data_IF_111891338581
#
_entry.id   IF_111891338581
#
_cell.length_a   1.000
_cell.length_b   1.000
_cell.length_c   1.000
_cell.angle_alpha   90.00
_cell.angle_beta   90.00
_cell.angle_gamma   90.00
#
_symmetry.space_group_name_H-M   'P 1'
#
loop_
_entity.id
_entity.type
_entity.pdbx_description
1 polymer ?
#
# COMPACT_ATOMS: atom_id res chain seq x y z
N UNK A 1 0.42 -32.58 21.58
CA UNK A 1 -0.18 -31.36 21.59
C UNK A 1 0.51 -30.08 21.60
N UNK A 2 1.33 -29.76 20.44
CA UNK A 2 2.54 -28.62 20.37
C UNK A 2 1.50 -27.27 19.99
N UNK A 3 1.33 -26.35 20.90
CA UNK A 3 0.38 -25.58 20.51
C UNK A 3 1.68 -24.00 20.48
N UNK A 4 1.70 -23.90 18.88
CA UNK A 4 2.82 -23.02 18.34
C UNK A 4 2.38 -21.51 19.03
N UNK A 5 3.10 -21.09 20.06
CA UNK A 5 3.28 -19.93 20.67
C UNK A 5 3.73 -19.04 19.79
N UNK A 6 2.71 -18.39 18.68
CA UNK A 6 3.24 -17.25 17.56
C UNK A 6 4.47 -16.19 18.59
N UNK A 7 5.68 -15.88 18.27
CA UNK A 7 6.70 -14.90 18.37
C UNK A 7 5.40 -13.57 18.46
N UNK A 8 5.72 -12.78 19.20
CA UNK A 8 5.19 -11.20 18.96
C UNK A 8 5.86 -10.86 17.59
N UNK A 9 6.85 -10.71 16.65
CA UNK A 9 6.66 -10.82 15.43
C UNK A 9 6.13 -11.04 14.59
N UNK A 10 5.76 -12.81 14.65
CA UNK A 10 4.75 -12.91 13.67
C UNK A 10 3.68 -13.05 14.08
N UNK A 11 3.11 -12.45 14.79
CA UNK A 11 1.43 -11.42 15.23
C UNK A 11 1.21 -10.28 14.73
N UNK A 12 2.14 -9.49 14.74
CA UNK A 12 2.52 -8.34 14.45
C UNK A 12 2.52 -8.57 12.65
N UNK A 13 3.18 -9.22 12.10
CA UNK A 13 3.51 -9.86 10.96
C UNK A 13 2.02 -10.09 10.05
N UNK A 14 1.63 -10.91 10.66
CA UNK A 14 0.35 -11.28 10.05
C UNK A 14 -1.13 -10.22 10.19
N UNK A 15 -0.79 -9.47 11.31
CA UNK A 15 -1.91 -8.19 11.75
C UNK A 15 -1.63 -7.31 10.70
N UNK A 16 -0.57 -7.06 10.15
CA UNK A 16 0.14 -5.86 8.81
C UNK A 16 -0.53 -6.98 7.66
N UNK A 17 -1.04 -7.86 7.38
CA UNK A 17 -0.95 -8.87 6.39
C UNK A 17 -2.52 -8.59 6.03
N UNK A 18 -3.84 -8.99 7.43
CA UNK A 18 -4.70 -8.63 7.30
C UNK A 18 -5.42 -7.30 7.15
N UNK A 19 -4.10 -6.36 7.66
CA UNK A 19 -4.80 -4.75 7.42
C UNK A 19 -4.65 -4.77 5.67
N UNK A 20 -3.27 -4.89 5.30
CA UNK A 20 -3.15 -5.26 3.87
C UNK A 20 -4.42 -5.43 2.62
N UNK A 21 -4.39 -6.68 3.38
CA UNK A 21 -5.68 -7.42 2.25
C UNK A 21 -6.62 -6.74 2.71
N UNK A 22 -7.38 -6.33 3.96
CA UNK A 22 -8.12 -5.08 3.87
C UNK A 22 -8.03 -3.55 2.42
N UNK A 23 -6.92 -3.28 2.88
CA UNK A 23 -7.04 -2.29 2.49
C UNK A 23 -6.91 -2.71 0.54
N UNK A 24 -6.00 -3.53 -0.22
CA UNK A 24 -6.06 -3.83 -1.69
C UNK A 24 -7.55 -4.19 -1.56
N UNK A 25 -9.11 -4.68 -0.71
CA UNK A 25 -9.95 -4.61 -1.48
C UNK A 25 -10.46 -3.46 -1.53
N UNK A 26 -9.90 -2.58 -0.69
CA UNK A 26 -10.61 -0.82 -0.53
C UNK A 26 -10.53 -0.28 -1.76
N UNK A 27 -9.21 -0.11 -2.25
CA UNK A 27 -8.48 0.74 -3.22
C UNK A 27 -9.20 -0.22 -4.77
N UNK A 28 -9.09 -1.45 -4.64
CA UNK A 28 -9.80 -2.26 -6.07
C UNK A 28 -10.95 -1.75 -6.08
N UNK A 29 -11.96 -1.87 -4.98
CA UNK A 29 -13.31 -0.95 -4.96
C UNK A 29 -13.25 0.67 -5.50
N UNK A 30 -12.37 1.62 -4.89
CA UNK A 30 -12.20 2.97 -5.59
C UNK A 30 -11.95 3.26 -7.02
N UNK A 31 -11.03 2.23 -7.63
CA UNK A 31 -10.34 2.03 -8.95
C UNK A 31 -11.90 1.85 -9.97
N UNK A 32 -12.32 0.79 -9.28
CA UNK A 32 -14.05 0.28 -9.85
C UNK A 32 -15.39 1.24 -9.64
N UNK A 33 -15.70 1.25 -9.06
CA UNK A 33 -17.05 2.51 -8.39
C UNK A 33 -16.67 4.02 -8.54
N UNK A 34 -15.52 4.22 -7.85
CA UNK A 34 -15.73 5.90 -7.82
C UNK A 34 -14.23 6.49 -9.31
N UNK A 35 -13.47 5.30 -9.99
CA UNK A 35 -13.07 6.38 -11.07
C UNK A 35 -13.59 5.21 -12.00
N UNK A 36 -14.91 4.59 -12.10
CA UNK A 36 -14.81 3.86 -13.25
C UNK A 36 -14.40 3.38 -14.17
N UNK A 37 -12.89 2.52 -13.39
CA UNK A 37 -12.35 1.94 -14.34
C UNK A 37 -12.45 0.84 -14.56
N UNK A 38 -12.09 0.20 -16.04
CA UNK A 38 -12.43 -0.83 -16.65
C UNK A 38 -12.04 -2.20 -15.80
N UNK A 39 -12.57 -2.97 -15.01
CA UNK A 39 -12.02 -4.15 -14.54
C UNK A 39 -10.55 -4.76 -15.05
N UNK A 40 -10.73 -4.87 -16.45
CA UNK A 40 -9.32 -5.71 -17.14
C UNK A 40 -8.26 -5.04 -17.24
N UNK A 41 -8.63 -3.69 -17.14
CA UNK A 41 -7.38 -2.62 -16.91
C UNK A 41 -6.82 -2.44 -15.58
N UNK A 42 -7.37 -2.96 -14.67
CA UNK A 42 -6.89 -2.96 -13.13
C UNK A 42 -5.79 -3.82 -12.65
N UNK A 43 -4.61 -3.81 -12.79
CA UNK A 43 -3.59 -4.79 -12.13
C UNK A 43 -3.55 -4.61 -10.63
N UNK A 44 -3.87 -5.95 -10.45
CA UNK A 44 -4.46 -5.84 -8.85
C UNK A 44 -2.66 -6.22 -8.14
N UNK A 45 -1.95 -6.73 -8.60
CA UNK A 45 -0.21 -6.80 -7.88
C UNK A 45 0.28 -5.15 -8.04
N UNK A 46 -0.01 -3.88 -8.89
CA UNK A 46 -0.17 -2.65 -9.04
C UNK A 46 -0.49 -2.19 -7.83
N UNK A 47 -1.77 -2.10 -7.27
CA UNK A 47 -2.56 -1.89 -5.86
C UNK A 47 -1.71 -2.45 -4.83
N UNK A 48 -1.43 -4.31 -4.53
CA UNK A 48 -0.75 -4.76 -3.76
C UNK A 48 0.50 -4.04 -3.35
N UNK A 49 1.34 -3.13 -4.30
CA UNK A 49 2.44 -2.85 -4.18
C UNK A 49 2.83 -1.99 -3.79
N UNK A 50 1.02 -0.48 -3.82
CA UNK A 50 0.95 0.91 -3.43
C UNK A 50 0.77 0.17 -1.70
N UNK A 51 -0.28 -0.61 -1.50
CA UNK A 51 -0.69 -0.66 -0.33
C UNK A 51 0.44 -1.37 0.74
N UNK A 52 1.08 -2.22 -0.03
CA UNK A 52 2.46 -2.52 0.97
C UNK A 52 3.57 -1.36 1.29
N UNK A 53 3.80 -0.77 0.22
CA UNK A 53 4.29 0.86 0.50
C UNK A 53 3.67 1.81 1.41
N UNK A 54 2.48 1.46 1.24
CA UNK A 54 1.76 2.53 2.73
C UNK A 54 1.76 2.01 3.79
N UNK A 55 1.73 0.44 4.50
CA UNK A 55 2.20 -0.08 5.44
C UNK A 55 3.53 -0.49 5.60
N UNK A 56 4.43 0.11 4.69
CA UNK A 56 5.94 -0.35 4.95
C UNK A 56 5.82 0.78 5.86
N UNK A 57 5.55 2.40 4.74
CA UNK A 57 6.40 3.98 5.34
C UNK A 57 5.94 3.96 6.75
N UNK A 58 4.47 3.90 7.16
CA UNK A 58 3.74 4.23 7.91
C UNK A 58 4.68 3.54 9.10
N UNK A 59 4.82 1.94 8.89
CA UNK A 59 5.90 0.98 10.02
C UNK A 59 6.75 1.57 10.76
N UNK A 60 7.65 2.21 9.57
CA UNK A 60 9.02 2.68 9.20
C UNK A 60 9.23 4.01 10.16
N UNK A 61 8.25 5.10 9.71
CA UNK A 61 7.90 6.52 10.59
C UNK A 61 7.69 6.12 11.84
N UNK A 62 6.76 5.22 12.25
CA UNK A 62 6.48 4.81 13.46
C UNK A 62 7.58 4.21 14.37
N UNK A 63 8.53 3.24 13.84
CA UNK A 63 9.04 2.55 14.51
C UNK A 63 10.05 2.77 15.10
N UNK A 64 10.58 2.04 16.62
CA UNK A 64 11.73 2.19 17.13
C UNK A 64 12.37 1.47 16.47
N UNK A 65 14.27 1.66 16.58
CA UNK A 65 14.54 1.07 15.41
C UNK A 65 14.94 -1.00 15.40
N UNK A 66 14.43 -1.45 16.70
CA UNK A 66 14.51 -2.93 16.89
C UNK A 66 13.99 -3.82 15.97
N UNK A 67 13.99 -4.50 15.70
CA UNK A 67 13.52 -5.84 15.28
C UNK A 67 12.62 -5.09 13.99
N UNK A 68 12.72 -4.18 13.07
CA UNK A 68 11.67 -3.78 12.04
C UNK A 68 11.87 -4.38 11.15
N UNK A 69 13.12 -4.74 10.57
CA UNK A 69 13.62 -5.62 9.20
C UNK A 69 13.11 -6.71 9.04
N UNK A 70 12.74 -7.80 10.32
CA UNK A 70 12.08 -8.96 9.93
C UNK A 70 10.83 -8.98 9.69
N UNK A 71 10.51 -7.95 10.46
CA UNK A 71 8.51 -8.14 11.12
C UNK A 71 8.16 -7.36 8.92
N UNK A 72 8.93 -6.32 8.65
CA UNK A 72 9.00 -5.83 7.41
C UNK A 72 9.08 -7.19 5.93
N UNK A 73 9.96 -7.62 6.48
CA UNK A 73 10.93 -8.53 5.61
C UNK A 73 9.19 -9.55 5.66
N UNK A 74 8.60 -10.18 6.59
CA UNK A 74 7.81 -11.67 7.09
C UNK A 74 6.68 -10.77 6.50
N UNK A 75 6.45 -9.69 6.89
CA UNK A 75 5.32 -8.75 6.14
C UNK A 75 4.56 -8.76 4.55
N UNK A 76 5.78 -8.01 4.41
CA UNK A 76 5.99 -8.53 2.63
C UNK A 76 5.77 -9.34 1.75
N UNK A 77 6.58 -10.42 2.16
CA UNK A 77 6.59 -11.74 1.38
C UNK A 77 5.50 -12.34 1.78
N UNK A 78 4.48 -12.09 2.88
CA UNK A 78 4.03 -13.08 3.40
C UNK A 78 2.33 -12.36 2.69
N UNK A 79 2.33 -11.15 2.48
CA UNK A 79 1.13 -10.73 1.47
C UNK A 79 1.28 -10.50 0.18
N UNK A 80 2.39 -9.98 -0.09
CA UNK A 80 3.01 -10.40 -1.96
C UNK A 80 2.70 -11.90 -2.40
N UNK A 81 2.75 -12.73 -1.57
CA UNK A 81 2.81 -14.46 -2.21
C UNK A 81 0.74 -14.26 -2.10
N UNK A 82 0.23 -13.84 -1.35
CA UNK A 82 -1.33 -14.11 -1.24
C UNK A 82 -1.92 -12.71 -2.02
N UNK A 83 -1.41 -12.08 -2.56
CA UNK A 83 -1.90 -10.86 -3.40
C UNK A 83 -1.59 -11.91 -5.19
N UNK A 84 -0.42 -12.55 -4.97
CA UNK A 84 0.09 -12.82 -6.68
C UNK A 84 -0.79 -14.04 -6.33
N UNK A 85 -1.44 -15.06 -5.57
CA UNK A 85 -2.23 -16.19 -6.26
C UNK A 85 -3.77 -15.93 -5.86
N UNK A 86 -4.22 -14.38 -5.54
CA UNK A 86 -5.38 -13.89 -6.06
C UNK A 86 -5.45 -13.01 -6.90
N UNK A 87 -4.15 -12.52 -7.75
CA UNK A 87 -4.29 -11.93 -9.24
C UNK A 87 -4.40 -13.22 -10.56
N UNK A 88 -4.54 -13.96 -10.43
CA UNK A 88 -3.99 -15.29 -11.18
C UNK A 88 -2.78 -14.99 -12.10
N UNK A 89 -1.91 -14.16 -11.94
CA UNK A 89 -0.70 -13.87 -12.67
C UNK A 89 0.28 -15.17 -12.36
N UNK A 90 0.65 -15.43 -13.49
CA UNK A 90 1.73 -16.64 -13.73
C UNK A 90 3.25 -16.18 -13.64
N UNK A 91 3.63 -15.20 -12.86
CA UNK A 91 5.02 -14.53 -12.68
C UNK A 91 5.32 -15.43 -11.13
N UNK A 92 6.81 -15.49 -11.13
CA UNK A 92 7.59 -16.02 -9.71
C UNK A 92 7.43 -15.20 -8.86
N UNK A 93 7.22 -15.39 -7.05
CA UNK A 93 7.41 -14.48 -5.95
C UNK A 93 8.46 -13.62 -6.13
N UNK A 94 9.59 -14.02 -6.63
CA UNK A 94 10.98 -13.09 -7.00
C UNK A 94 10.79 -12.19 -7.94
N UNK A 95 10.13 -12.43 -9.49
CA UNK A 95 10.12 -11.25 -9.61
C UNK A 95 8.91 -10.21 -9.11
N UNK A 96 8.20 -10.88 -8.36
CA UNK A 96 7.06 -9.81 -7.41
C UNK A 96 7.94 -9.18 -6.74
N UNK A 97 8.67 -9.27 -5.82
CA UNK A 97 9.36 -8.93 -5.15
C UNK A 97 9.99 -7.79 -5.37
N UNK A 98 10.67 -8.18 -6.52
CA UNK A 98 11.60 -7.15 -7.27
C UNK A 98 10.83 -5.90 -8.03
N UNK A 99 9.88 -6.15 -8.27
CA UNK A 99 8.77 -4.86 -9.00
C UNK A 99 8.25 -4.75 -7.76
N UNK A 100 7.82 -5.15 -6.64
CA UNK A 100 7.50 -4.21 -5.44
C UNK A 100 9.00 -3.50 -4.95
N UNK A 101 10.20 -3.92 -4.89
CA UNK A 101 11.01 -3.31 -4.50
C UNK A 101 11.32 -1.50 -5.69
N UNK A 102 11.19 -1.66 -6.41
CA UNK A 102 11.30 -0.68 -7.65
C UNK A 102 10.21 0.57 -7.52
N UNK A 103 8.85 -0.27 -7.08
CA UNK A 103 8.02 0.30 -6.82
C UNK A 103 7.85 1.30 -5.30
N UNK A 104 8.08 0.81 -4.13
CA UNK A 104 8.35 1.22 -3.38
C UNK A 104 9.44 2.34 -3.41
N UNK A 105 10.38 2.17 -3.82
CA UNK A 105 10.82 3.29 -4.39
C UNK A 105 10.56 5.08 -4.70
N UNK A 106 10.17 4.49 -5.56
CA UNK A 106 8.57 5.36 -6.49
C UNK A 106 7.77 6.06 -5.19
N UNK A 107 7.02 5.13 -4.50
CA UNK A 107 5.98 5.32 -3.88
C UNK A 107 6.38 6.55 -2.12
N UNK A 108 7.66 5.54 -1.96
CA UNK A 108 8.32 6.28 -0.99
C UNK A 108 8.71 7.57 -0.94
N UNK A 109 8.68 8.27 -1.82
CA UNK A 109 9.37 9.90 -1.91
C UNK A 109 7.97 10.44 -2.14
N UNK A 110 7.16 10.18 -2.29
CA UNK A 110 5.72 10.61 -2.57
C UNK A 110 4.79 10.28 -1.38
N UNK A 111 4.81 9.14 -0.76
CA UNK A 111 4.23 9.14 0.58
C UNK A 111 4.79 10.14 1.74
N UNK A 112 6.75 10.41 1.82
CA UNK A 112 6.79 11.21 2.24
C UNK A 112 6.73 12.83 2.46
N UNK A 113 6.19 13.20 1.03
CA UNK A 113 5.95 14.07 0.57
C UNK A 113 4.55 14.48 1.66
N UNK A 114 3.48 13.44 1.48
CA UNK A 114 2.16 13.38 2.19
C UNK A 114 2.45 14.04 3.18
N UNK A 115 3.64 12.80 4.10
CA UNK A 115 3.18 12.44 5.62
C UNK A 115 4.10 14.46 6.25
N UNK A 116 4.48 14.78 5.17
CA UNK A 116 5.23 16.16 5.72
C UNK A 116 4.88 17.61 4.96
N UNK A 117 3.85 17.66 4.01
CA UNK A 117 3.20 18.28 3.73
C UNK A 117 2.74 18.82 5.21
N UNK A 118 2.86 20.58 5.50
CA UNK A 118 2.08 21.48 6.08
C UNK A 118 1.51 21.97 5.16
N UNK A 119 0.18 22.40 5.33
CA UNK A 119 -0.99 23.01 4.07
C UNK A 119 -0.46 24.43 3.76
N UNK A 120 0.89 24.67 3.40
CA UNK A 120 1.68 25.61 2.75
C UNK A 120 2.04 25.57 2.01
N UNK A 121 2.46 24.28 1.71
CA UNK A 121 2.78 23.85 0.22
C UNK A 121 2.08 23.63 -1.12
N UNK A 122 2.60 24.76 -2.19
CA UNK A 122 2.19 24.58 -3.61
C UNK A 122 2.17 23.66 -4.04
N UNK A 123 0.48 22.77 -4.43
CA UNK A 123 0.25 21.36 -4.47
C UNK A 123 -0.59 20.77 -3.54
N UNK A 124 -0.97 19.61 -4.12
CA UNK A 124 -1.48 18.71 -3.27
C UNK A 124 -0.92 17.53 -3.34
N UNK A 125 0.57 17.15 -2.37
CA UNK A 125 0.91 15.47 -2.72
C UNK A 125 0.43 14.49 -2.83
N UNK A 126 -1.18 14.57 -2.23
CA UNK A 126 -1.63 13.08 -2.46
C UNK A 126 -2.59 13.19 -3.55
N UNK A 127 -2.75 14.24 -4.37
CA UNK A 127 -2.84 14.12 -5.61
C UNK A 127 -2.25 13.79 -6.43
N UNK A 128 -1.26 14.25 -6.16
CA UNK A 128 0.39 13.80 -7.19
C UNK A 128 0.62 12.44 -7.32
N UNK A 129 0.78 11.84 -5.87
CA UNK A 129 0.30 10.47 -5.41
C UNK A 129 -0.09 9.74 -5.94
N UNK A 130 -1.40 10.00 -6.12
CA UNK A 130 -2.86 9.30 -6.69
C UNK A 130 -2.95 9.05 -7.96
N UNK A 131 -2.02 10.30 -8.55
CA UNK A 131 -1.81 10.29 -10.19
C UNK A 131 -1.26 9.33 -10.39
N UNK A 132 0.02 9.19 -10.04
CA UNK A 132 0.84 8.28 -10.37
C UNK A 132 0.56 6.81 -10.20
N UNK A 133 0.09 6.53 -8.79
CA UNK A 133 -0.87 4.94 -8.38
C UNK A 133 -1.62 4.65 -9.64
N UNK A 134 -2.51 5.58 -9.92
CA UNK A 134 -3.41 5.19 -10.99
C UNK A 134 -2.38 5.26 -12.66
N UNK A 135 -1.47 5.55 -12.58
CA UNK A 135 -0.65 5.28 -14.17
C UNK A 135 -0.23 4.12 -13.82
N UNK A 136 0.09 3.42 -12.90
CA UNK A 136 0.87 2.29 -12.73
C UNK A 136 -0.31 1.44 -12.83
N UNK A 137 -1.35 1.50 -11.99
CA UNK A 137 -2.61 0.52 -11.62
C UNK A 137 -3.49 0.19 -12.78
N UNK A 138 -3.46 1.32 -13.84
CA UNK A 138 -4.25 1.22 -15.02
C UNK A 138 -3.93 0.92 -16.37
N UNK A 139 -2.16 1.31 -16.15
CA UNK A 139 -1.04 1.72 -16.92
C UNK A 139 -1.91 2.61 -18.59
N UNK A 140 -2.74 3.51 -17.90
CA UNK A 140 -3.42 4.66 -18.80
C UNK A 140 -3.13 6.13 -18.48
N UNK A 141 -2.81 7.10 -19.14
CA UNK A 141 -2.95 8.77 -18.49
C UNK A 141 -3.93 8.82 -17.51
N UNK A 142 -3.56 9.71 -16.10
CA UNK A 142 -4.39 9.85 -15.51
C UNK A 142 -5.07 11.64 -16.32
N UNK A 143 -4.59 12.18 -16.97
CA UNK A 143 -5.27 13.23 -17.63
C UNK A 143 -6.96 13.13 -18.10
N UNK A 144 -7.45 12.38 -18.52
CA UNK A 144 -9.19 11.95 -18.58
C UNK A 144 -9.45 11.65 -17.32
N UNK A 145 -9.05 11.83 -16.55
CA UNK A 145 -9.38 11.42 -14.65
C UNK A 145 -9.24 11.71 -13.74
N UNK A 146 -8.89 13.06 -14.13
CA UNK A 146 -7.79 14.64 -13.28
C UNK A 146 -9.56 14.66 -12.53
N UNK A 147 -10.78 15.11 -12.78
CA UNK A 147 -11.61 15.80 -11.73
C UNK A 147 -11.82 14.95 -10.90
N UNK A 148 -12.06 13.24 -11.43
CA UNK A 148 -12.78 12.02 -10.31
C UNK A 148 -11.61 11.73 -9.47
N UNK A 149 -10.17 11.76 -9.79
CA UNK A 149 -8.77 11.76 -9.04
C UNK A 149 -8.74 12.81 -7.77
N UNK A 150 -9.19 14.28 -8.18
CA UNK A 150 -9.56 15.00 -7.36
C UNK A 150 -10.50 14.70 -5.98
N UNK A 151 -11.53 14.39 -6.35
CA UNK A 151 -12.86 13.93 -5.77
C UNK A 151 -12.33 12.86 -4.42
N UNK A 152 -11.64 11.90 -5.36
CA UNK A 152 -11.46 11.02 -4.29
C UNK A 152 -9.97 11.07 -3.44
N UNK A 153 -9.53 12.03 -3.64
CA UNK A 153 -8.10 12.60 -3.00
C UNK A 153 -7.93 12.45 -1.77
N UNK A 154 -9.05 13.02 -0.93
CA UNK A 154 -9.36 12.87 0.09
C UNK A 154 -9.62 11.98 0.94
N UNK A 155 -10.39 10.98 0.12
CA UNK A 155 -10.91 9.14 0.31
C UNK A 155 -9.10 8.90 1.04
N UNK A 156 -8.07 8.83 -0.08
CA UNK A 156 -6.83 7.90 -0.42
C UNK A 156 -6.06 9.09 0.55
N UNK A 157 -5.82 10.17 0.93
CA UNK A 157 -5.41 10.33 2.21
C UNK A 157 -5.50 10.01 3.81
N UNK A 158 -6.87 9.84 3.85
CA UNK A 158 -7.50 9.74 4.77
C UNK A 158 -7.22 7.74 5.15
N UNK A 159 -7.05 7.10 3.92
CA UNK A 159 -6.19 5.71 3.89
C UNK A 159 -5.16 5.74 4.05
N UNK A 160 -4.49 6.69 4.01
CA UNK A 160 -2.76 6.80 4.10
C UNK A 160 -2.08 6.92 5.59
N UNK A 161 -3.11 7.59 6.08
CA UNK A 161 -2.89 8.55 7.04
C UNK A 161 -3.73 7.30 8.22
N UNK A 162 -4.53 6.34 8.33
CA UNK A 162 -5.50 5.80 8.81
C UNK A 162 -4.34 4.59 9.65
N UNK A 163 -3.48 4.27 9.04
CA UNK A 163 -2.32 3.10 9.57
C UNK A 163 -1.75 3.62 10.40
N UNK A 164 -1.77 4.67 10.78
CA UNK A 164 -0.50 5.56 12.14
C UNK A 164 -1.56 4.91 13.15
N UNK A 165 -2.57 5.01 13.46
CA UNK A 165 -3.34 5.19 14.57
C UNK A 165 -3.50 3.22 15.08
N UNK A 166 -3.48 2.55 14.07
CA UNK A 166 -3.01 1.00 13.78
C UNK A 166 -2.52 0.31 14.44
N UNK A 167 -0.94 0.82 13.72
CA UNK A 167 0.41 0.46 13.81
C UNK A 167 1.08 0.98 15.30
N UNK A 168 0.51 1.84 15.66
CA UNK A 168 0.78 2.30 16.46
C UNK A 168 -0.04 1.32 18.04
N UNK A 169 -1.06 1.26 17.78
CA UNK A 169 -1.61 0.04 18.95
C UNK A 169 -0.60 -1.49 18.82
N UNK A 170 0.09 -1.72 17.36
CA UNK A 170 0.64 -3.02 17.31
C UNK A 170 1.40 -3.22 18.14
N UNK A 171 2.30 -1.85 18.28
CA UNK A 171 3.81 -1.49 18.98
C UNK A 171 3.27 -0.97 20.69
N UNK A 172 2.58 -1.31 21.06
CA UNK A 172 2.01 -0.90 22.48
C UNK A 172 2.10 -2.41 22.93
#
# INVERSE_FOLDING_TARGET
MFGLFKSKQEKISNALIDKAIAGQSFLYKLFLKNLECDKSNIRKLEISYFVASIITANYLRIGEKDNNEEILNSFGIGFLQKSLAESGEKISIGTVVKEYQARFSEYHGLLWLCFNSDNSTTGNPTLTLLLHVFECVTNSSAVPYMLKLCEVSGLTQAYVFEHVSFIKKLKS
#
